data_IF_559435689173
#
_entry.id   IF_559435689173
#
_cell.length_a   1.000
_cell.length_b   1.000
_cell.length_c   1.000
_cell.angle_alpha   90.00
_cell.angle_beta   90.00
_cell.angle_gamma   90.00
#
_symmetry.space_group_name_H-M   'P 1'
#
loop_
_entity.id
_entity.type
_entity.pdbx_description
1 polymer ?
#
# COMPACT_ATOMS: atom_id res chain seq x y z
N UNK A 1 -3.95 38.92 -43.09
CA UNK A 1 -4.24 37.31 -42.97
C UNK A 1 -2.59 36.91 -42.33
N UNK A 2 -1.96 37.55 -42.73
CA UNK A 2 -0.73 37.47 -41.93
C UNK A 2 -0.40 36.86 -40.68
N UNK A 3 -0.84 38.50 -40.18
CA UNK A 3 -0.55 38.99 -39.05
C UNK A 3 -1.62 37.99 -38.04
N UNK A 4 -2.20 37.49 -38.10
CA UNK A 4 -3.11 36.22 -37.15
C UNK A 4 -2.65 34.75 -37.32
N UNK A 5 -1.62 34.64 -38.16
CA UNK A 5 -1.46 33.65 -38.44
C UNK A 5 0.10 33.15 -37.32
N UNK A 6 0.61 34.10 -37.95
CA UNK A 6 1.96 34.42 -36.81
C UNK A 6 1.57 34.70 -35.09
N UNK A 7 0.37 35.43 -34.56
CA UNK A 7 -0.68 35.32 -33.47
C UNK A 7 -0.44 34.09 -32.62
N UNK A 8 -1.23 33.35 -33.73
CA UNK A 8 -1.96 31.74 -33.32
C UNK A 8 -0.20 31.14 -33.37
N UNK A 9 0.94 30.97 -34.21
CA UNK A 9 1.87 30.69 -34.06
C UNK A 9 2.81 30.75 -32.62
N UNK A 10 2.56 31.79 -32.49
CA UNK A 10 3.29 32.15 -30.86
C UNK A 10 2.42 31.85 -29.86
N UNK A 11 1.00 31.88 -29.45
CA UNK A 11 0.00 31.23 -29.15
C UNK A 11 0.57 29.51 -29.04
N UNK A 12 0.37 29.27 -30.04
CA UNK A 12 0.68 27.76 -29.91
C UNK A 12 2.08 26.85 -29.26
N UNK A 13 3.16 27.97 -29.52
CA UNK A 13 4.95 27.69 -28.70
C UNK A 13 4.62 28.32 -27.32
N UNK A 14 3.54 29.31 -27.03
CA UNK A 14 3.61 29.22 -25.59
C UNK A 14 2.45 28.41 -24.68
N UNK A 15 2.22 27.76 -25.61
CA UNK A 15 1.13 26.93 -24.92
C UNK A 15 1.83 25.13 -24.97
N UNK A 16 2.48 24.83 -25.81
CA UNK A 16 3.86 24.27 -25.40
C UNK A 16 4.92 24.06 -25.00
N UNK A 17 5.15 25.46 -24.77
CA UNK A 17 6.27 25.25 -23.57
C UNK A 17 5.80 25.15 -21.88
N UNK A 18 4.20 26.14 -21.73
CA UNK A 18 3.77 26.02 -20.59
C UNK A 18 3.59 24.21 -20.59
N UNK A 19 2.67 23.27 -21.19
CA UNK A 19 3.01 22.03 -21.10
C UNK A 19 3.85 20.98 -20.87
N UNK A 20 4.90 21.33 -21.19
CA UNK A 20 6.45 20.94 -21.24
C UNK A 20 6.80 21.28 -19.63
N UNK A 21 6.87 22.50 -19.19
CA UNK A 21 7.26 23.26 -18.10
C UNK A 21 6.25 21.98 -16.88
N UNK A 22 4.82 22.07 -17.27
CA UNK A 22 3.89 21.55 -16.27
C UNK A 22 4.49 19.59 -16.45
N UNK A 23 4.82 18.52 -17.62
CA UNK A 23 5.12 17.90 -17.15
C UNK A 23 6.39 17.50 -16.62
N UNK A 24 7.47 18.52 -16.41
CA UNK A 24 8.57 18.67 -16.04
C UNK A 24 8.66 18.38 -14.51
N UNK A 25 7.75 19.67 -13.63
CA UNK A 25 7.16 19.57 -12.66
C UNK A 25 6.40 18.52 -11.85
N UNK A 26 5.27 17.64 -12.98
CA UNK A 26 5.37 16.63 -12.46
C UNK A 26 5.72 15.43 -12.11
N UNK A 27 6.66 15.26 -13.19
CA UNK A 27 8.25 14.28 -12.88
C UNK A 27 8.82 14.64 -11.33
N UNK A 28 9.27 15.88 -11.35
CA UNK A 28 10.11 16.22 -9.91
C UNK A 28 8.63 15.58 -8.93
N UNK A 29 8.03 16.32 -8.74
CA UNK A 29 6.93 15.41 -7.69
C UNK A 29 7.05 13.92 -7.36
N UNK A 30 7.00 13.46 -8.76
CA UNK A 30 6.84 12.04 -9.14
C UNK A 30 8.14 11.37 -8.39
N UNK A 31 9.39 12.35 -8.86
CA UNK A 31 11.01 11.53 -8.47
C UNK A 31 11.15 11.88 -6.75
N UNK A 32 10.10 12.88 -6.12
CA UNK A 32 10.38 13.00 -4.93
C UNK A 32 9.83 12.29 -4.18
N UNK A 33 8.48 11.99 -4.37
CA UNK A 33 7.78 10.42 -4.04
C UNK A 33 8.18 9.09 -3.85
N UNK A 34 9.18 8.93 -5.19
CA UNK A 34 9.59 8.00 -5.26
C UNK A 34 10.94 7.89 -4.56
N UNK A 35 11.77 9.06 -4.10
CA UNK A 35 13.00 8.73 -3.25
C UNK A 35 12.36 8.90 -1.88
N UNK A 36 11.48 9.48 -1.49
CA UNK A 36 10.73 9.23 -0.40
C UNK A 36 10.56 7.93 -0.06
N UNK A 37 9.36 7.18 -0.78
CA UNK A 37 9.25 5.50 -0.96
C UNK A 37 10.49 4.78 -0.62
N UNK A 38 11.41 5.08 -1.39
CA UNK A 38 12.78 3.75 -1.17
C UNK A 38 13.60 4.63 0.17
N UNK A 39 13.28 5.17 0.65
CA UNK A 39 13.61 5.75 1.76
C UNK A 39 12.88 5.23 3.12
N UNK A 40 11.94 5.01 2.49
CA UNK A 40 10.60 4.58 3.71
C UNK A 40 10.40 2.76 3.93
N UNK A 41 10.87 2.69 2.43
CA UNK A 41 10.19 0.91 1.97
C UNK A 41 11.13 -0.13 2.90
N UNK A 42 12.45 0.32 3.40
CA UNK A 42 13.11 -0.68 4.17
C UNK A 42 12.99 -0.96 5.72
N UNK A 43 12.00 0.13 6.13
CA UNK A 43 11.71 0.34 7.57
C UNK A 43 10.41 -0.18 8.14
N UNK A 44 9.23 -0.38 6.42
CA UNK A 44 7.78 -1.12 6.76
C UNK A 44 8.17 -2.54 6.57
N UNK A 45 7.52 -3.46 7.38
CA UNK A 45 6.86 -4.89 7.32
C UNK A 45 5.74 -5.09 6.10
N UNK A 46 5.94 -5.53 5.43
CA UNK A 46 5.02 -6.11 4.78
C UNK A 46 4.39 -7.00 5.05
N UNK A 47 2.87 -6.99 5.61
CA UNK A 47 1.99 -7.87 5.83
C UNK A 47 1.31 -8.84 4.89
N UNK A 48 1.20 -9.69 4.10
CA UNK A 48 0.85 -9.96 2.54
C UNK A 48 -0.50 -11.44 3.32
N UNK A 49 -1.39 -11.12 3.48
CA UNK A 49 -2.47 -12.02 3.23
C UNK A 49 -2.95 -13.18 1.98
N UNK A 50 -2.72 -13.91 2.03
CA UNK A 50 -3.71 -14.82 0.27
C UNK A 50 -5.06 -15.33 0.78
N UNK A 51 -5.62 -14.82 -0.26
CA UNK A 51 -7.30 -15.46 -0.28
C UNK A 51 -6.85 -16.82 -0.79
N UNK A 52 -8.60 -17.34 -0.97
CA UNK A 52 -8.18 -18.93 -1.43
C UNK A 52 -8.58 -18.69 -2.67
N UNK A 53 -9.16 -17.73 -3.42
CA UNK A 53 -9.47 -17.12 -4.74
C UNK A 53 -9.39 -15.78 -5.08
N UNK A 54 -9.69 -15.29 -6.56
CA UNK A 54 -10.01 -14.41 -6.57
C UNK A 54 -11.31 -13.60 -7.08
N UNK A 55 -12.28 -14.77 -6.24
CA UNK A 55 -13.58 -14.11 -5.76
C UNK A 55 -14.16 -13.13 -5.19
N UNK A 56 -14.56 -12.45 -5.67
CA UNK A 56 -14.85 -11.01 -4.68
C UNK A 56 -15.50 -11.45 -3.17
N UNK A 57 -15.84 -12.83 -2.75
CA UNK A 57 -16.28 -13.22 -1.40
C UNK A 57 -15.00 -13.71 -1.01
N UNK A 58 -13.89 -14.64 -1.54
CA UNK A 58 -12.41 -14.52 -0.72
C UNK A 58 -11.62 -13.27 -0.63
N UNK A 59 -12.03 -12.35 -1.55
CA UNK A 59 -10.85 -10.77 -1.92
C UNK A 59 -11.73 -10.06 -0.03
N UNK A 60 -13.03 -10.49 0.02
CA UNK A 60 -13.76 -9.76 1.54
C UNK A 60 -13.13 -10.50 2.33
N UNK A 61 -13.16 -12.05 2.81
CA UNK A 61 -12.73 -12.50 3.41
C UNK A 61 -11.35 -11.85 3.83
N UNK A 62 -10.21 -12.06 2.87
CA UNK A 62 -9.02 -11.01 3.04
C UNK A 62 -8.51 -9.76 3.75
N UNK A 63 -9.62 -8.97 2.98
CA UNK A 63 -9.58 -7.59 3.72
C UNK A 63 -10.05 -7.94 5.53
N UNK A 64 -11.41 -8.84 5.91
CA UNK A 64 -11.67 -8.99 7.07
C UNK A 64 -10.55 -9.64 7.92
N UNK A 65 -9.79 -10.22 7.53
CA UNK A 65 -9.07 -11.08 8.38
C UNK A 65 -7.62 -10.32 8.46
N UNK A 66 -7.48 -9.29 7.51
CA UNK A 66 -6.60 -8.39 7.10
C UNK A 66 -6.42 -7.59 8.58
N UNK A 67 -7.58 -6.98 8.38
CA UNK A 67 -8.08 -5.62 9.57
C UNK A 67 -7.85 -6.34 10.73
N UNK A 68 -8.33 -7.01 11.38
CA UNK A 68 -8.48 -7.91 12.52
C UNK A 68 -6.90 -8.65 13.29
N UNK A 69 -6.65 -8.94 12.04
CA UNK A 69 -4.71 -9.33 12.33
C UNK A 69 -3.77 -8.09 12.54
N UNK A 70 -3.99 -6.79 11.90
CA UNK A 70 -3.57 -5.51 12.09
C UNK A 70 -3.69 -4.97 12.96
N UNK A 71 -5.20 -5.08 13.60
CA UNK A 71 -5.70 -4.84 14.74
C UNK A 71 -5.13 -5.01 16.12
N UNK A 72 -5.01 -6.58 15.82
CA UNK A 72 -3.94 -7.04 17.24
C UNK A 72 -2.73 -6.71 16.67
N UNK A 73 -1.87 -6.94 16.05
CA UNK A 73 -0.48 -7.19 16.14
C UNK A 73 -0.25 -5.27 16.88
N UNK A 74 -1.04 -4.29 16.22
CA UNK A 74 -1.00 -2.80 16.98
C UNK A 74 -0.98 -2.43 18.60
N UNK A 75 -2.25 -3.52 18.92
CA UNK A 75 -2.25 -3.67 20.51
C UNK A 75 -1.38 -4.80 20.91
N UNK A 76 -0.41 -5.68 19.86
CA UNK A 76 0.84 -6.31 21.06
C UNK A 76 1.97 -5.29 20.59
N UNK A 77 2.11 -4.57 19.96
CA UNK A 77 3.97 -3.61 19.48
C UNK A 77 3.61 -2.58 20.05
N UNK A 78 4.54 -2.08 21.25
CA UNK A 78 5.02 -1.41 21.83
C UNK A 78 5.40 -0.03 21.06
N UNK A 79 4.87 0.96 21.42
CA UNK A 79 5.02 1.95 19.58
C UNK A 79 6.81 2.31 19.64
N UNK A 80 7.59 1.90 20.14
CA UNK A 80 9.02 2.06 20.08
C UNK A 80 9.98 0.58 20.04
N UNK A 81 9.33 0.01 18.89
CA UNK A 81 10.21 -0.95 18.74
C UNK A 81 10.67 -0.77 17.46
N UNK A 82 12.42 -1.17 17.40
CA UNK A 82 12.86 -1.53 16.24
C UNK A 82 12.35 -2.67 15.54
N UNK A 83 12.69 -2.24 14.10
CA UNK A 83 12.67 -3.47 13.18
C UNK A 83 12.80 -5.00 14.01
N UNK A 84 14.60 -5.40 14.18
CA UNK A 84 14.18 -6.63 14.55
C UNK A 84 13.73 -6.86 15.79
N UNK A 85 12.92 -6.25 16.70
CA UNK A 85 12.32 -6.81 17.71
C UNK A 85 11.13 -6.87 17.26
N UNK A 86 10.42 -5.86 16.70
CA UNK A 86 9.22 -6.55 16.00
C UNK A 86 9.48 -7.47 15.30
N UNK A 87 10.07 -8.11 14.31
CA UNK A 87 10.01 -9.29 13.67
C UNK A 87 10.32 -10.79 14.46
N UNK A 88 11.01 -10.76 15.57
CA UNK A 88 11.02 -11.35 16.63
C UNK A 88 9.55 -11.41 17.25
N UNK A 89 8.86 -10.71 17.88
CA UNK A 89 8.01 -10.50 18.17
C UNK A 89 7.11 -11.15 17.38
N UNK A 90 6.39 -10.92 16.34
CA UNK A 90 5.69 -11.65 15.55
C UNK A 90 5.99 -13.23 15.20
N UNK A 91 7.49 -13.64 15.47
CA UNK A 91 7.71 -14.89 15.03
C UNK A 91 7.21 -15.32 16.24
N UNK A 92 7.70 -14.83 17.70
CA UNK A 92 6.72 -15.48 18.76
C UNK A 92 5.36 -15.35 18.71
N UNK A 93 4.80 -14.65 17.97
CA UNK A 93 3.36 -14.43 18.29
C UNK A 93 2.52 -15.49 16.98
N UNK A 94 3.46 -16.24 16.18
CA UNK A 94 2.94 -16.82 14.76
C UNK A 94 2.02 -17.51 15.36
N UNK A 95 1.53 -18.12 16.13
CA UNK A 95 0.76 -19.33 16.79
C UNK A 95 -0.48 -18.82 17.10
N UNK A 96 -0.24 -17.68 17.66
CA UNK A 96 -1.59 -16.97 18.47
C UNK A 96 -2.40 -16.11 17.28
N UNK A 97 -1.37 -15.78 15.84
CA UNK A 97 -1.92 -14.97 15.17
C UNK A 97 -2.72 -15.96 14.09
N UNK A 98 -1.73 -17.45 13.86
CA UNK A 98 -3.29 -18.58 13.42
C UNK A 98 -4.20 -18.56 14.11
N UNK A 99 -4.39 -18.53 15.15
CA UNK A 99 -5.27 -19.15 16.27
C UNK A 99 -6.35 -18.14 16.33
N UNK A 100 -6.22 -17.01 16.35
CA UNK A 100 -7.06 -15.81 16.13
C UNK A 100 -8.12 -15.76 14.40
N UNK A 101 -6.63 -15.61 13.50
CA UNK A 101 -7.40 -16.05 12.23
C UNK A 101 -8.34 -16.96 11.98
N UNK A 102 -7.79 -17.95 12.58
CA UNK A 102 -8.68 -18.95 12.31
C UNK A 102 -10.28 -19.55 12.87
N UNK A 103 -10.04 -18.82 14.77
CA UNK A 103 -10.87 -18.65 15.05
C UNK A 103 -11.81 -17.51 14.42
N UNK A 104 -11.49 -16.26 13.34
CA UNK A 104 -12.66 -15.54 13.40
C UNK A 104 -13.33 -16.40 12.19
N UNK A 105 -12.24 -17.09 10.84
CA UNK A 105 -12.89 -17.74 9.90
C UNK A 105 -13.86 -18.41 10.46
N UNK A 106 -13.61 -19.75 12.10
CA UNK A 106 -14.73 -20.55 12.44
C UNK A 106 -16.00 -19.48 12.40
N UNK A 107 -16.11 -18.18 13.70
CA UNK A 107 -16.93 -17.78 14.27
C UNK A 107 -17.98 -17.23 12.90
N UNK A 108 -17.29 -16.89 11.98
CA UNK A 108 -18.39 -16.58 10.69
C UNK A 108 -18.74 -17.88 9.99
N UNK A 109 -18.20 -18.81 10.34
CA UNK A 109 -18.75 -20.31 9.36
C UNK A 109 -18.02 -20.80 8.49
N UNK A 110 -16.73 -20.09 8.13
CA UNK A 110 -16.04 -21.12 7.07
C UNK A 110 -15.60 -21.93 7.57
N UNK A 111 -15.30 -23.36 6.68
CA UNK A 111 -14.70 -24.52 6.73
C UNK A 111 -12.82 -24.79 6.99
N UNK A 112 -12.55 -23.80 6.45
CA UNK A 112 -11.03 -23.62 6.80
C UNK A 112 -10.31 -22.61 8.01
N UNK A 113 -9.17 -22.69 8.03
CA UNK A 113 -8.24 -22.28 8.76
C UNK A 113 -7.27 -21.18 8.19
N UNK A 114 -6.51 -20.63 9.12
CA UNK A 114 -5.18 -19.80 8.47
C UNK A 114 -4.09 -20.37 8.88
N UNK A 115 -3.07 -20.05 7.96
CA UNK A 115 -1.88 -20.81 8.38
C UNK A 115 -0.76 -19.59 8.03
N UNK A 116 0.53 -19.15 8.29
CA UNK A 116 1.47 -17.77 8.58
C UNK A 116 3.02 -18.66 8.31
#
# INVERSE_FOLDING_TARGET
MKTYQFCRRQLALGLGFLFMALLLSMNQVQQQREALAQRIAPSLLRFHILANSDSSADQQVKLEVRSLILDYIQELLPPEQGKKETIRCLREQKAAIEKTASQYLAQRGYPYGAEL
#
